data_IF_517985083180
#
_entry.id   IF_517985083180
#
_cell.length_a   1.000
_cell.length_b   1.000
_cell.length_c   1.000
_cell.angle_alpha   90.00
_cell.angle_beta   90.00
_cell.angle_gamma   90.00
#
_symmetry.space_group_name_H-M   'P 1'
#
loop_
_entity.id
_entity.type
_entity.pdbx_description
1 polymer ?
#
# COMPACT_ATOMS: atom_id res chain seq x y z
N UNK A 1 0.81 5.11 -38.33
CA UNK A 1 -0.16 6.19 -37.95
C UNK A 1 0.53 6.44 -36.73
N UNK A 2 0.85 8.30 -36.71
CA UNK A 2 1.32 8.72 -35.60
C UNK A 2 1.56 8.35 -34.06
N UNK A 3 2.26 7.72 -32.89
CA UNK A 3 2.46 7.32 -32.12
C UNK A 3 1.27 7.28 -31.17
N UNK A 4 1.28 9.04 -31.33
CA UNK A 4 0.06 9.13 -30.26
C UNK A 4 -1.25 8.66 -30.24
N UNK A 5 -1.98 8.34 -31.93
CA UNK A 5 -3.15 8.01 -32.36
C UNK A 5 -2.98 6.43 -32.13
N UNK A 6 -1.87 5.90 -32.09
CA UNK A 6 -2.35 3.99 -31.94
C UNK A 6 -1.91 3.77 -30.18
N UNK A 7 -1.35 4.60 -29.38
CA UNK A 7 -1.59 4.96 -28.04
C UNK A 7 -2.84 5.14 -27.67
N UNK A 8 -3.48 5.63 -28.01
CA UNK A 8 -5.26 6.04 -28.18
C UNK A 8 -6.15 5.26 -28.16
N UNK A 9 -5.91 4.40 -29.58
CA UNK A 9 -7.33 3.53 -30.00
C UNK A 9 -6.90 2.35 -29.07
N UNK A 10 -5.67 1.96 -28.51
CA UNK A 10 -5.22 0.84 -27.91
C UNK A 10 -5.99 0.92 -26.65
N UNK A 11 -6.13 1.76 -25.90
CA UNK A 11 -6.61 2.55 -24.62
C UNK A 11 -7.87 2.38 -24.77
N UNK A 12 -8.49 2.49 -26.08
CA UNK A 12 -10.13 2.96 -26.42
C UNK A 12 -10.37 0.62 -26.34
N UNK A 13 -9.49 0.24 -27.18
CA UNK A 13 -9.66 -1.24 -27.41
C UNK A 13 -9.91 -2.12 -26.04
N UNK A 14 -9.02 -1.54 -25.05
CA UNK A 14 -9.18 -2.35 -23.52
C UNK A 14 -10.15 -2.06 -23.10
N UNK A 15 -10.94 -0.97 -23.09
CA UNK A 15 -11.93 -0.29 -22.02
C UNK A 15 -13.10 -1.11 -22.71
N UNK A 16 -13.34 -2.09 -23.86
CA UNK A 16 -14.42 -2.54 -24.57
C UNK A 16 -14.66 -3.79 -24.14
N UNK A 17 -14.06 -4.74 -23.37
CA UNK A 17 -14.01 -6.20 -23.15
C UNK A 17 -14.41 -6.70 -21.63
N UNK A 18 -15.79 -6.51 -21.59
CA UNK A 18 -16.31 -6.89 -20.34
C UNK A 18 -18.10 -6.63 -20.56
N UNK A 19 -18.34 -7.82 -20.02
CA UNK A 19 -19.69 -8.59 -20.76
C UNK A 19 -20.90 -7.43 -19.92
N UNK A 20 -22.31 -7.02 -20.47
CA UNK A 20 -23.53 -7.04 -20.14
C UNK A 20 -23.71 -5.17 -19.34
N UNK A 21 -23.42 -4.65 -20.35
CA UNK A 21 -24.77 -3.46 -20.22
C UNK A 21 -24.39 -2.28 -21.11
N UNK A 22 -24.16 -1.89 -22.31
CA UNK A 22 -24.46 -0.81 -22.89
C UNK A 22 -24.86 -1.14 -24.41
N UNK A 23 -25.81 -1.23 -23.91
CA UNK A 23 -27.28 -1.07 -25.51
C UNK A 23 -28.10 0.18 -25.50
N UNK A 24 -28.07 1.29 -25.31
CA UNK A 24 -28.37 2.74 -25.12
C UNK A 24 -27.24 3.80 -24.97
N UNK A 25 -26.24 3.59 -23.77
CA UNK A 25 -25.81 5.02 -23.95
C UNK A 25 -24.06 4.93 -25.51
N UNK A 26 -24.14 3.74 -26.14
CA UNK A 26 -22.82 3.75 -27.02
C UNK A 26 -23.15 4.02 -28.43
N UNK A 27 -24.55 4.82 -28.50
CA UNK A 27 -25.05 5.28 -29.62
C UNK A 27 -24.84 6.88 -30.12
N UNK A 28 -24.78 7.92 -29.08
CA UNK A 28 -24.92 8.83 -28.84
C UNK A 28 -23.48 9.62 -28.92
N UNK A 29 -22.35 8.44 -28.47
CA UNK A 29 -21.00 9.44 -27.89
C UNK A 29 -20.12 9.34 -29.10
N UNK A 30 -20.26 8.14 -30.11
CA UNK A 30 -19.70 7.12 -31.03
C UNK A 30 -19.33 8.79 -32.12
N UNK A 31 -20.43 10.01 -32.04
CA UNK A 31 -20.52 10.22 -33.87
C UNK A 31 -19.36 11.69 -32.48
N UNK A 32 -19.53 11.99 -31.32
CA UNK A 32 -18.64 12.93 -31.06
C UNK A 32 -16.83 13.14 -31.04
N UNK A 33 -16.88 11.77 -30.41
CA UNK A 33 -15.03 10.84 -30.95
C UNK A 33 -14.92 11.43 -32.48
N UNK A 34 -15.23 11.09 -33.17
CA UNK A 34 -15.39 11.02 -34.73
C UNK A 34 -15.04 12.30 -35.13
N UNK A 35 -15.99 13.10 -34.76
CA UNK A 35 -16.25 14.22 -35.01
C UNK A 35 -14.92 15.25 -34.70
N UNK A 36 -14.15 14.74 -33.27
CA UNK A 36 -12.69 15.45 -32.72
C UNK A 36 -11.81 14.34 -33.30
N UNK A 37 -11.61 13.16 -34.03
CA UNK A 37 -10.36 12.42 -34.38
C UNK A 37 -9.99 13.50 -35.64
N UNK A 38 -11.60 13.51 -36.64
CA UNK A 38 -11.34 14.17 -38.05
C UNK A 38 -10.79 15.59 -37.69
N UNK A 39 -11.35 16.29 -36.78
CA UNK A 39 -10.87 18.02 -36.41
C UNK A 39 -9.11 17.64 -36.13
N UNK A 40 -8.64 16.94 -35.18
CA UNK A 40 -7.65 16.54 -34.86
C UNK A 40 -6.65 16.34 -36.05
N UNK A 41 -6.80 15.41 -37.12
CA UNK A 41 -6.55 15.01 -38.54
C UNK A 41 -6.41 16.32 -39.35
N UNK A 42 -7.20 16.79 -39.56
CA UNK A 42 -6.87 18.10 -39.81
C UNK A 42 -6.38 19.35 -39.79
N UNK A 43 -5.59 19.41 -38.02
CA UNK A 43 -5.26 20.29 -37.68
C UNK A 43 -3.31 19.55 -37.95
N UNK A 44 -3.28 18.80 -38.12
CA UNK A 44 -1.52 17.92 -38.21
C UNK A 44 -1.50 18.03 -40.09
N UNK A 45 -2.05 18.19 -41.03
CA UNK A 45 -2.01 18.29 -42.04
C UNK A 45 -1.75 17.20 -42.99
N UNK A 46 -1.99 16.63 -42.46
CA UNK A 46 -2.27 15.06 -43.14
C UNK A 46 -2.90 15.21 -44.72
N UNK A 47 -2.56 14.74 -45.82
CA UNK A 47 -2.77 14.66 -47.25
C UNK A 47 -4.29 14.15 -47.16
N UNK A 48 -5.46 14.51 -47.69
CA UNK A 48 -6.80 14.04 -47.91
C UNK A 48 -6.48 12.78 -48.57
N UNK A 49 -5.54 11.89 -48.85
CA UNK A 49 -6.12 10.57 -49.37
C UNK A 49 -5.67 9.43 -48.05
N UNK A 50 -4.79 9.99 -47.16
CA UNK A 50 -4.77 9.14 -45.93
C UNK A 50 -6.08 9.10 -45.40
N UNK A 51 -6.59 10.32 -44.90
CA UNK A 51 -7.73 10.59 -44.60
C UNK A 51 -8.68 9.51 -44.76
N UNK A 52 -9.36 9.51 -46.24
CA UNK A 52 -9.93 8.72 -47.03
C UNK A 52 -9.80 7.13 -46.95
N UNK A 53 -8.16 7.06 -46.81
CA UNK A 53 -8.40 5.61 -46.53
C UNK A 53 -8.13 5.31 -45.22
N UNK A 54 -7.91 5.82 -44.06
CA UNK A 54 -8.49 5.63 -42.72
C UNK A 54 -9.92 5.27 -42.87
N UNK A 55 -10.61 6.40 -43.16
CA UNK A 55 -12.31 6.05 -43.41
C UNK A 55 -12.96 5.16 -43.88
N UNK A 56 -12.19 4.73 -44.64
CA UNK A 56 -12.67 3.10 -45.48
C UNK A 56 -12.09 1.78 -44.28
N UNK A 57 -10.56 1.83 -43.99
CA UNK A 57 -10.51 1.04 -43.22
C UNK A 57 -11.62 0.65 -41.93
N UNK A 58 -11.67 1.76 -41.51
CA UNK A 58 -12.70 1.96 -39.98
C UNK A 58 -14.04 0.77 -40.66
N UNK A 59 -14.71 1.61 -41.92
CA UNK A 59 -15.78 1.04 -42.05
C UNK A 59 -15.86 -0.50 -42.57
N UNK A 60 -14.30 -1.10 -42.98
CA UNK A 60 -14.18 -2.60 -43.59
C UNK A 60 -14.19 -3.28 -41.82
N UNK A 61 -13.62 -2.50 -41.26
CA UNK A 61 -13.90 -3.10 -39.72
C UNK A 61 -14.82 -3.29 -38.95
N UNK A 62 -16.29 -2.16 -39.11
CA UNK A 62 -17.34 -2.48 -38.69
C UNK A 62 -18.20 -3.73 -39.26
N UNK A 63 -17.84 -3.69 -40.74
CA UNK A 63 -18.68 -4.85 -41.34
C UNK A 63 -18.35 -6.21 -40.86
N UNK A 64 -16.30 -6.69 -40.65
CA UNK A 64 -16.43 -7.41 -40.25
C UNK A 64 -16.95 -7.59 -38.67
N UNK A 65 -16.57 -6.83 -37.72
CA UNK A 65 -17.68 -7.71 -36.67
C UNK A 65 -19.17 -7.80 -36.56
N UNK A 66 -19.62 -6.57 -37.79
CA UNK A 66 -21.33 -6.66 -37.53
C UNK A 66 -21.27 -8.78 -38.32
N UNK A 67 -20.43 -8.66 -39.10
CA UNK A 67 -20.67 -10.11 -40.01
C UNK A 67 -19.99 -11.69 -38.66
N UNK A 68 -19.47 -11.06 -37.39
CA UNK A 68 -19.18 -12.13 -36.46
C UNK A 68 -19.91 -12.46 -35.70
N UNK A 69 -20.72 -11.46 -35.78
CA UNK A 69 -21.57 -11.20 -34.65
C UNK A 69 -23.23 -12.20 -34.83
N UNK A 70 -23.17 -12.85 -36.24
CA UNK A 70 -24.39 -12.77 -36.87
C UNK A 70 -24.11 -14.38 -37.13
N UNK A 71 -23.48 -15.61 -36.41
CA UNK A 71 -23.02 -16.73 -36.44
C UNK A 71 -22.81 -17.80 -35.52
N UNK A 72 -23.56 -16.95 -33.98
CA UNK A 72 -23.03 -17.76 -32.85
C UNK A 72 -24.45 -17.24 -31.61
N UNK A 73 -25.84 -17.35 -32.57
CA UNK A 73 -27.09 -17.25 -31.74
C UNK A 73 -28.26 -18.65 -32.09
N UNK A 74 -27.95 -19.79 -32.18
CA UNK A 74 -28.92 -20.76 -31.33
C UNK A 74 -28.59 -21.50 -30.16
N UNK A 75 -29.32 -21.88 -29.54
CA UNK A 75 -29.54 -22.64 -28.25
C UNK A 75 -28.60 -22.19 -27.39
N UNK A 76 -29.17 -21.20 -26.01
CA UNK A 76 -29.61 -21.71 -24.68
C UNK A 76 -29.90 -20.67 -23.65
N UNK A 77 -31.14 -20.79 -24.12
CA UNK A 77 -31.96 -19.35 -23.18
C UNK A 77 -32.33 -20.06 -21.55
N UNK A 78 -31.32 -19.82 -20.64
CA UNK A 78 -31.74 -19.61 -19.60
C UNK A 78 -31.27 -18.65 -18.41
N UNK A 79 -32.08 -17.83 -17.90
CA UNK A 79 -31.68 -16.64 -16.99
C UNK A 79 -30.50 -16.73 -16.18
N UNK A 80 -29.40 -16.45 -16.22
CA UNK A 80 -28.88 -16.15 -15.18
C UNK A 80 -28.50 -14.49 -14.37
N UNK A 81 -29.79 -14.21 -13.41
CA UNK A 81 -29.32 -13.58 -12.37
C UNK A 81 -27.83 -13.93 -12.15
N UNK A 82 -27.25 -12.23 -11.42
CA UNK A 82 -26.28 -12.25 -11.24
C UNK A 82 -26.07 -13.51 -9.92
N UNK A 83 -25.36 -14.48 -10.24
CA UNK A 83 -25.44 -15.38 -8.88
C UNK A 83 -24.88 -14.61 -7.78
N UNK A 84 -24.75 -14.15 -6.81
CA UNK A 84 -23.80 -14.22 -5.91
C UNK A 84 -23.35 -15.42 -5.67
N UNK A 85 -21.92 -15.69 -5.78
CA UNK A 85 -21.36 -17.04 -5.39
C UNK A 85 -21.94 -17.14 -4.15
N UNK A 86 -22.54 -18.01 -3.35
CA UNK A 86 -22.96 -18.67 -2.18
C UNK A 86 -21.69 -19.90 -1.89
N UNK A 87 -20.29 -19.20 -2.24
CA UNK A 87 -19.40 -20.59 -1.76
C UNK A 87 -19.41 -20.87 -0.34
N UNK A 88 -19.20 -22.18 -0.04
CA UNK A 88 -19.67 -22.70 1.04
C UNK A 88 -18.33 -22.83 2.36
N UNK A 89 -17.43 -21.59 1.44
CA UNK A 89 -16.17 -21.50 2.31
C UNK A 89 -16.61 -19.77 2.76
N UNK A 90 -17.84 -19.14 2.74
CA UNK A 90 -17.97 -17.76 3.31
C UNK A 90 -18.46 -17.79 4.48
N UNK A 91 -18.79 -18.99 5.16
CA UNK A 91 -19.15 -19.10 6.68
C UNK A 91 -17.82 -18.91 7.62
N UNK A 92 -17.74 -17.72 8.42
CA UNK A 92 -16.60 -17.76 9.45
C UNK A 92 -17.01 -18.61 10.49
N UNK A 93 -15.89 -19.58 10.77
CA UNK A 93 -15.86 -20.70 12.23
C UNK A 93 -16.02 -19.37 13.44
N UNK A 94 -16.56 -19.99 14.57
CA UNK A 94 -16.44 -19.39 15.88
C UNK A 94 -15.52 -19.25 16.45
N UNK A 95 -14.39 -20.02 16.92
CA UNK A 95 -13.25 -19.81 16.95
C UNK A 95 -12.26 -18.64 15.73
N UNK A 96 -12.60 -18.18 14.46
CA UNK A 96 -12.59 -17.41 13.51
C UNK A 96 -12.99 -16.17 14.08
N UNK A 97 -14.09 -15.93 14.41
CA UNK A 97 -14.60 -14.80 14.98
C UNK A 97 -14.20 -14.47 16.13
N UNK A 98 -13.70 -15.43 17.41
CA UNK A 98 -13.26 -15.39 18.75
C UNK A 98 -11.87 -14.75 18.20
N UNK A 99 -10.90 -15.52 17.22
CA UNK A 99 -9.52 -15.10 17.22
C UNK A 99 -9.46 -13.65 16.59
N UNK A 100 -10.90 -12.98 15.39
CA UNK A 100 -10.75 -12.08 15.10
C UNK A 100 -10.63 -10.90 15.81
N UNK A 101 -11.34 -10.64 17.11
CA UNK A 101 -11.15 -10.12 18.17
C UNK A 101 -9.78 -9.59 19.15
N UNK A 102 -8.72 -10.66 18.66
CA UNK A 102 -7.02 -10.32 19.57
C UNK A 102 -6.33 -9.87 18.28
N UNK A 103 -5.32 -9.23 18.72
CA UNK A 103 -3.79 -8.68 17.69
C UNK A 103 -3.67 -10.22 17.05
N UNK A 104 -3.38 -11.03 17.73
CA UNK A 104 -2.69 -12.42 17.66
C UNK A 104 -3.34 -12.77 16.28
N UNK A 105 -4.28 -12.55 15.38
CA UNK A 105 -5.22 -12.86 13.92
C UNK A 105 -4.33 -13.12 12.94
N UNK A 106 -3.40 -13.98 12.96
CA UNK A 106 -2.74 -14.19 11.56
C UNK A 106 -3.45 -13.83 10.49
N UNK A 107 -3.09 -13.06 9.42
CA UNK A 107 -3.56 -12.28 8.72
C UNK A 107 -3.31 -13.14 7.23
N UNK A 108 -2.15 -13.85 7.33
CA UNK A 108 -1.56 -14.25 6.05
C UNK A 108 -2.33 -15.58 5.82
N UNK A 109 -3.42 -16.10 6.34
CA UNK A 109 -3.80 -16.99 5.74
C UNK A 109 -5.02 -17.07 5.40
N UNK A 110 -5.54 -15.93 5.17
CA UNK A 110 -6.97 -15.33 4.39
C UNK A 110 -6.91 -14.92 3.25
N UNK A 111 -7.15 -15.76 1.99
CA UNK A 111 -7.59 -15.07 0.80
C UNK A 111 -8.65 -13.36 0.91
N UNK A 112 -8.15 -12.68 -0.14
CA UNK A 112 -9.36 -11.74 -0.29
C UNK A 112 -10.67 -11.75 0.29
N UNK A 113 -11.57 -13.26 -0.31
CA UNK A 113 -12.99 -13.13 -0.38
C UNK A 113 -13.00 -13.56 1.16
N UNK A 114 -12.43 -14.24 1.99
CA UNK A 114 -12.54 -14.24 3.27
C UNK A 114 -11.80 -13.14 4.31
N UNK A 115 -11.19 -12.46 4.18
CA UNK A 115 -10.92 -11.11 4.83
C UNK A 115 -11.86 -10.05 4.39
N UNK A 116 -12.59 -10.06 3.29
CA UNK A 116 -13.82 -9.31 2.85
C UNK A 116 -15.02 -9.89 4.32
N UNK A 117 -15.00 -11.15 4.24
CA UNK A 117 -15.88 -12.00 5.00
C UNK A 117 -16.30 -11.32 6.78
N UNK A 118 -14.65 -11.21 6.89
CA UNK A 118 -14.31 -10.69 8.24
C UNK A 118 -14.42 -9.14 8.58
N UNK A 119 -14.46 -8.20 7.40
CA UNK A 119 -14.59 -6.54 7.29
C UNK A 119 -15.91 -6.81 7.33
N UNK A 120 -16.89 -7.67 7.08
CA UNK A 120 -18.13 -7.66 6.97
C UNK A 120 -19.04 -8.11 8.54
N UNK A 121 -17.93 -9.20 8.92
CA UNK A 121 -18.71 -9.30 10.51
C UNK A 121 -18.64 -8.60 11.48
N UNK A 122 -17.20 -7.69 11.26
CA UNK A 122 -16.85 -6.55 12.36
C UNK A 122 -18.01 -5.56 12.24
N UNK A 123 -18.81 -4.99 11.24
CA UNK A 123 -19.53 -4.00 10.93
C UNK A 123 -20.85 -5.02 11.76
N UNK A 124 -20.87 -6.11 11.43
CA UNK A 124 -22.16 -6.52 12.37
C UNK A 124 -22.00 -6.37 14.25
N UNK A 125 -20.92 -7.08 14.69
CA UNK A 125 -20.75 -7.54 15.51
C UNK A 125 -20.81 -6.61 16.36
N UNK A 126 -20.14 -5.43 15.65
CA UNK A 126 -20.40 -3.83 16.64
C UNK A 126 -21.40 -3.12 16.45
N UNK A 127 -22.86 -3.90 16.27
CA UNK A 127 -23.79 -3.37 16.02
C UNK A 127 -23.83 -1.94 14.79
N UNK A 128 -23.07 -2.10 13.91
CA UNK A 128 -22.96 -0.71 13.33
C UNK A 128 -24.21 -0.82 12.24
N UNK A 129 -24.44 -2.10 11.55
CA UNK A 129 -24.93 -2.67 10.68
C UNK A 129 -26.86 -1.91 11.22
N UNK A 130 -26.59 -2.80 12.36
CA UNK A 130 -28.61 -2.28 13.06
C UNK A 130 -28.55 -0.71 13.47
N UNK A 131 -27.46 -0.32 14.06
CA UNK A 131 -27.69 1.12 14.61
C UNK A 131 -28.02 1.94 13.56
N UNK A 132 -26.99 1.92 12.52
CA UNK A 132 -27.28 2.81 11.36
C UNK A 132 -28.03 2.55 10.49
N UNK A 133 -28.98 1.04 10.63
CA UNK A 133 -29.51 0.81 9.30
C UNK A 133 -28.93 0.76 7.86
N UNK A 134 -27.67 0.40 8.10
CA UNK A 134 -27.04 -0.14 6.95
C UNK A 134 -27.29 -1.24 6.23
N UNK A 135 -27.45 -1.33 4.67
CA UNK A 135 -28.24 -2.35 4.32
C UNK A 135 -27.28 -3.46 3.99
N UNK A 136 -27.20 -4.30 4.61
CA UNK A 136 -26.16 -5.47 4.34
C UNK A 136 -25.99 -5.92 3.00
N UNK A 137 -26.05 -5.67 1.48
CA UNK A 137 -26.08 -6.01 0.37
C UNK A 137 -25.39 -4.96 -0.23
N UNK A 138 -25.51 -3.71 0.64
CA UNK A 138 -24.73 -2.49 0.07
C UNK A 138 -23.46 -2.48 1.07
N UNK A 139 -23.54 -3.14 2.06
CA UNK A 139 -22.17 -3.27 2.91
C UNK A 139 -21.64 -4.11 2.40
N UNK A 140 -21.61 -5.14 1.33
CA UNK A 140 -20.83 -6.17 0.87
C UNK A 140 -20.33 -5.63 -0.23
N UNK A 141 -21.33 -5.10 -1.03
CA UNK A 141 -20.63 -3.93 -2.46
C UNK A 141 -19.58 -2.76 -1.74
N UNK A 142 -19.89 -2.29 -1.48
CA UNK A 142 -18.82 -1.03 -0.40
C UNK A 142 -17.90 -2.28 -0.24
N UNK A 143 -17.61 -2.87 0.40
CA UNK A 143 -16.30 -3.70 0.50
C UNK A 143 -15.56 -4.19 -0.35
N UNK A 144 -16.60 -4.90 -1.62
CA UNK A 144 -15.66 -4.98 -2.65
C UNK A 144 -15.04 -3.75 -3.38
N UNK A 145 -16.00 -3.12 -3.50
CA UNK A 145 -15.38 -1.51 -4.17
C UNK A 145 -14.22 -1.10 -3.32
N UNK A 146 -13.78 -1.10 -1.86
CA UNK A 146 -12.56 -0.60 -1.57
C UNK A 146 -11.74 -1.57 -1.95
N UNK A 147 -11.61 -3.23 -2.03
CA UNK A 147 -11.18 -3.99 -2.26
C UNK A 147 -10.46 -3.79 -3.67
N UNK A 148 -11.50 -3.61 -4.33
CA UNK A 148 -11.12 -3.37 -5.96
C UNK A 148 -10.11 -1.41 -6.27
N UNK A 149 -9.96 -0.81 -5.24
CA UNK A 149 -9.07 0.24 -5.12
C UNK A 149 -8.34 0.34 -4.29
N UNK A 150 -8.09 -0.81 -3.47
CA UNK A 150 -6.43 -1.04 -3.50
C UNK A 150 -5.69 -1.73 -4.58
N UNK A 151 -4.43 -1.03 -4.29
CA UNK A 151 -3.40 -1.89 -5.87
C UNK A 151 -2.52 -2.85 -5.02
N UNK A 152 -2.07 -3.38 -5.63
CA UNK A 152 -1.20 -4.49 -5.64
C UNK A 152 0.14 -4.10 -5.41
N UNK A 153 0.46 -2.99 -4.59
CA UNK A 153 2.21 -2.84 -3.95
C UNK A 153 2.34 -3.86 -3.24
N UNK A 154 3.87 -3.78 -2.86
CA UNK A 154 3.94 -4.97 -1.66
C UNK A 154 3.48 -5.02 -0.61
N UNK A 155 3.71 -3.63 0.01
CA UNK A 155 2.89 -3.28 1.66
C UNK A 155 1.62 -2.31 1.53
N UNK A 156 1.63 -1.22 0.44
CA UNK A 156 0.25 -0.45 0.91
C UNK A 156 -0.71 -1.57 0.09
N UNK A 157 -1.61 -2.30 0.49
CA UNK A 157 -2.11 -3.02 -0.62
C UNK A 157 -3.23 -3.41 0.66
N UNK A 158 -4.55 -4.47 -0.21
CA UNK A 158 -5.78 -4.36 0.80
C UNK A 158 -5.71 -5.64 2.05
N UNK A 159 -4.78 -5.97 1.70
CA UNK A 159 -4.14 -6.53 3.40
C UNK A 159 -3.81 -6.05 4.23
N UNK A 160 -3.41 -5.31 3.89
CA UNK A 160 -2.50 -3.68 5.20
C UNK A 160 -4.08 -3.06 5.57
N UNK A 161 -4.88 -2.80 4.40
CA UNK A 161 -5.98 -2.11 4.61
C UNK A 161 -6.77 -3.27 6.10
N UNK A 162 -6.33 -4.56 5.86
CA UNK A 162 -7.33 -5.65 6.59
C UNK A 162 -6.70 -5.55 7.80
N UNK A 163 -4.71 -5.49 7.79
CA UNK A 163 -4.51 -5.72 9.39
C UNK A 163 -4.64 -4.21 10.06
N UNK A 164 -4.84 -3.55 9.27
CA UNK A 164 -5.22 -2.24 9.97
C UNK A 164 -6.74 -1.80 10.81
N UNK A 165 -7.64 -2.47 9.62
CA UNK A 165 -9.19 -2.65 10.35
C UNK A 165 -9.36 -3.38 11.58
N UNK A 166 -8.28 -4.81 11.08
CA UNK A 166 -8.87 -5.87 12.17
C UNK A 166 -7.84 -5.65 13.23
N UNK A 167 -6.81 -4.72 13.43
CA UNK A 167 -6.15 -4.30 14.71
C UNK A 167 -7.20 -3.46 15.21
N UNK A 168 -7.74 -2.19 14.80
CA UNK A 168 -9.26 -1.30 15.16
C UNK A 168 -9.88 -2.33 15.75
N UNK A 169 -10.04 -3.21 14.79
CA UNK A 169 -11.27 -3.61 15.72
C UNK A 169 -10.93 -4.85 17.29
N UNK A 170 -9.36 -5.01 17.24
CA UNK A 170 -8.96 -5.65 18.19
C UNK A 170 -8.59 -4.44 19.24
N UNK A 171 -8.53 -3.47 19.02
CA UNK A 171 -8.76 -2.49 20.03
C UNK A 171 -9.94 -1.82 20.36
N UNK A 172 -10.70 -1.68 20.20
CA UNK A 172 -11.88 -1.79 20.44
C UNK A 172 -12.40 -3.00 20.96
N UNK A 173 -12.49 -4.11 21.03
CA UNK A 173 -12.24 -5.52 22.24
C UNK A 173 -11.95 -4.95 23.17
N UNK A 174 -10.48 -5.15 22.98
CA UNK A 174 -9.81 -4.87 24.25
C UNK A 174 -9.82 -4.18 24.80
N UNK A 175 -9.52 -2.29 24.68
CA UNK A 175 -10.15 -1.43 25.31
C UNK A 175 -11.57 -1.43 25.87
N UNK A 176 -12.52 -1.79 25.62
CA UNK A 176 -13.78 -1.68 25.50
C UNK A 176 -14.16 -0.24 25.54
N UNK A 177 -13.95 0.08 23.91
CA UNK A 177 -14.31 1.53 23.54
C UNK A 177 -15.43 2.22 23.64
N UNK A 178 -16.80 1.23 23.13
CA UNK A 178 -17.99 1.32 22.74
C UNK A 178 -18.83 1.88 24.52
N UNK A 179 -17.94 1.43 25.30
CA UNK A 179 -18.04 2.24 26.42
C UNK A 179 -17.59 3.53 26.78
N UNK A 180 -17.06 3.82 25.95
CA UNK A 180 -16.14 5.34 26.02
C UNK A 180 -16.66 6.28 24.92
N UNK A 181 -16.98 5.36 23.71
CA UNK A 181 -17.07 6.38 22.48
C UNK A 181 -19.00 5.75 21.87
N UNK A 182 -19.40 7.05 21.14
CA UNK A 182 -20.52 6.96 20.58
C UNK A 182 -20.54 5.90 19.39
N UNK A 183 -21.55 5.25 19.13
CA UNK A 183 -21.52 4.36 17.61
C UNK A 183 -21.20 5.21 16.62
N UNK A 184 -21.38 6.52 17.03
CA UNK A 184 -20.77 7.24 15.55
C UNK A 184 -19.44 7.45 15.09
N UNK A 185 -18.82 7.17 16.63
CA UNK A 185 -17.18 7.48 16.61
C UNK A 185 -16.52 5.91 16.23
N UNK A 186 -17.03 4.83 17.20
CA UNK A 186 -16.72 3.81 16.66
C UNK A 186 -16.88 3.12 14.89
N UNK A 187 -17.63 3.94 14.46
CA UNK A 187 -18.30 3.92 12.85
C UNK A 187 -17.47 4.43 11.68
N UNK A 188 -17.12 5.62 12.82
CA UNK A 188 -15.75 6.66 11.89
C UNK A 188 -14.78 5.93 11.78
N UNK A 189 -14.09 5.21 13.10
CA UNK A 189 -12.58 4.70 13.28
C UNK A 189 -12.75 3.77 12.75
N UNK A 190 -13.86 2.75 12.10
CA UNK A 190 -13.68 1.79 11.70
C UNK A 190 -13.61 1.95 9.74
N UNK A 191 -14.79 2.54 9.90
CA UNK A 191 -14.68 3.44 8.32
C UNK A 191 -13.19 3.95 7.51
N UNK A 192 -12.37 4.78 8.45
CA UNK A 192 -11.63 5.25 8.04
C UNK A 192 -10.15 4.58 8.32
N UNK A 193 -10.51 3.43 8.93
CA UNK A 193 -9.13 2.77 9.03
C UNK A 193 -9.22 1.57 7.83
N UNK A 194 -10.44 1.35 7.49
CA UNK A 194 -10.71 0.72 5.88
C UNK A 194 -10.29 1.31 4.66
N UNK A 195 -10.39 2.33 4.73
CA UNK A 195 -10.40 3.93 3.47
C UNK A 195 -8.94 4.05 3.35
N UNK A 196 -8.03 3.84 4.72
CA UNK A 196 -7.20 4.89 4.94
C UNK A 196 -6.13 5.45 3.85
N UNK A 197 -5.76 4.57 3.18
CA UNK A 197 -4.89 4.24 2.06
C UNK A 197 -5.10 3.52 0.32
N UNK A 198 -6.42 4.07 0.25
CA UNK A 198 -7.35 3.59 -1.21
C UNK A 198 -6.45 4.43 -1.83
N UNK A 199 -6.42 3.76 -3.15
CA UNK A 199 -5.44 3.98 -4.23
C UNK A 199 -3.88 4.12 -4.20
N UNK A 200 -3.34 3.54 -3.10
CA UNK A 200 -1.79 4.58 -2.74
C UNK A 200 -1.49 4.03 -3.81
N UNK A 201 -0.25 4.20 -4.10
CA UNK A 201 0.84 4.33 -5.82
C UNK A 201 1.56 3.56 -5.63
N UNK A 202 2.14 3.32 -4.47
CA UNK A 202 3.69 2.58 -3.73
C UNK A 202 4.43 3.29 -3.61
N UNK A 203 4.20 5.12 -3.89
CA UNK A 203 5.34 5.91 -3.47
C UNK A 203 5.04 7.16 -2.72
N UNK A 204 5.44 7.19 -1.85
CA UNK A 204 5.18 8.33 -0.83
C UNK A 204 5.20 9.80 -0.80
N UNK A 205 4.56 10.75 -0.05
CA UNK A 205 4.29 11.98 0.18
C UNK A 205 6.03 12.93 -0.69
N UNK A 206 6.87 12.26 -0.46
CA UNK A 206 8.37 13.06 -0.23
C UNK A 206 8.72 12.93 -1.44
N UNK A 207 8.45 11.23 -2.14
CA UNK A 207 8.57 10.82 -3.96
C UNK A 207 7.22 11.72 -4.49
N UNK A 208 5.97 12.06 -4.08
CA UNK A 208 5.08 12.75 -4.66
C UNK A 208 5.30 14.09 -4.99
N UNK A 209 6.07 15.27 -4.24
CA UNK A 209 6.13 16.20 -3.85
C UNK A 209 7.76 16.47 -5.05
N UNK A 210 9.04 15.89 -4.72
CA UNK A 210 9.90 16.06 -5.23
C UNK A 210 10.26 15.88 -7.04
N UNK A 211 8.97 14.99 -7.25
CA UNK A 211 8.60 14.39 -8.28
C UNK A 211 7.49 15.28 -9.35
N UNK A 212 7.02 16.10 -8.42
CA UNK A 212 5.74 16.95 -8.56
C UNK A 212 4.88 16.45 -9.57
N UNK A 213 4.39 15.47 -9.13
CA UNK A 213 3.72 14.78 -9.36
C UNK A 213 2.14 14.77 -9.57
N UNK A 214 0.95 14.72 -10.76
CA UNK A 214 -0.13 14.79 -10.56
C UNK A 214 -0.71 15.54 -9.28
N UNK A 215 -0.79 14.38 -8.13
CA UNK A 215 -1.07 14.09 -7.05
C UNK A 215 -0.51 15.44 -5.95
N UNK A 216 0.63 15.92 -6.16
CA UNK A 216 1.25 16.79 -5.40
C UNK A 216 0.79 18.05 -5.58
N UNK A 217 0.71 18.34 -7.23
CA UNK A 217 -0.06 19.54 -7.46
C UNK A 217 -1.00 19.53 -7.61
N UNK A 218 -2.07 18.53 -7.50
CA UNK A 218 -3.62 18.78 -7.08
C UNK A 218 -3.88 19.27 -5.95
N UNK A 219 -2.93 18.71 -4.58
CA UNK A 219 -3.36 18.45 -3.26
C UNK A 219 -1.77 20.19 -2.82
N UNK A 220 -1.26 20.74 -3.62
CA UNK A 220 -0.20 21.89 -3.32
C UNK A 220 0.69 21.21 -1.96
N UNK A 221 1.15 20.11 -2.23
CA UNK A 221 2.10 19.70 -1.53
C UNK A 221 1.63 19.09 -0.18
N UNK A 222 0.15 19.37 0.17
CA UNK A 222 -0.29 19.04 1.73
C UNK A 222 -0.74 17.92 1.78
N UNK A 223 -0.09 16.92 2.48
CA UNK A 223 -0.42 15.36 2.45
C UNK A 223 -0.86 15.01 1.02
N UNK A 224 -0.45 15.19 -0.04
CA UNK A 224 -1.10 14.48 -1.22
C UNK A 224 -2.12 12.97 -1.25
N UNK A 225 -1.11 11.98 -0.62
CA UNK A 225 -1.84 10.98 -0.63
C UNK A 225 -3.00 10.66 0.27
N UNK A 226 -2.90 10.69 1.74
CA UNK A 226 -3.82 11.04 2.51
C UNK A 226 -5.11 11.58 1.85
N UNK A 227 -5.39 13.07 1.51
CA UNK A 227 -6.19 13.48 0.58
C UNK A 227 -6.58 13.17 -0.29
N UNK A 228 -6.12 12.27 -1.45
CA UNK A 228 -6.03 11.31 -2.03
C UNK A 228 -7.29 10.43 -1.99
N UNK A 229 -6.68 9.53 -0.98
CA UNK A 229 -7.18 8.30 -0.18
C UNK A 229 -8.67 8.89 0.25
N UNK A 230 -8.55 9.66 0.93
CA UNK A 230 -9.79 10.76 1.05
C UNK A 230 -10.91 10.98 0.24
N UNK A 231 -10.33 11.43 -0.92
CA UNK A 231 -11.31 11.80 -2.19
C UNK A 231 -11.62 10.76 -2.80
N UNK A 232 -11.22 9.10 -2.31
CA UNK A 232 -10.98 8.09 -3.33
C UNK A 232 -12.01 7.57 -2.31
N UNK A 233 -12.20 7.68 -1.31
CA UNK A 233 -13.52 6.83 -0.19
C UNK A 233 -14.55 7.32 -0.34
N UNK A 234 -14.79 8.95 -0.46
CA UNK A 234 -15.87 9.72 -1.14
C UNK A 234 -16.62 9.43 -2.14
N UNK A 235 -15.79 9.09 -2.83
CA UNK A 235 -16.10 8.77 -4.36
C UNK A 235 -16.73 7.68 -4.69
N UNK A 236 -16.64 6.61 -3.84
CA UNK A 236 -16.78 5.51 -3.73
C UNK A 236 -18.67 5.38 -2.65
N UNK A 237 -18.21 6.46 -1.60
CA UNK A 237 -19.76 6.69 -1.34
C UNK A 237 -20.76 7.47 -1.97
N UNK A 238 -20.07 8.03 -2.80
CA UNK A 238 -21.14 9.03 -4.02
C UNK A 238 -21.63 8.03 -5.05
N UNK A 239 -21.27 6.95 -4.98
CA UNK A 239 -21.99 5.76 -5.66
C UNK A 239 -23.27 5.32 -4.89
N UNK A 240 -24.44 4.75 -5.15
CA UNK A 240 -25.59 4.77 -4.72
C UNK A 240 -25.87 3.02 -4.15
N UNK A 241 -24.93 1.99 -4.94
CA UNK A 241 -24.74 0.89 -4.85
C UNK A 241 -23.42 0.67 -3.73
N UNK A 242 -23.20 1.90 -3.35
CA UNK A 242 -21.74 1.21 -2.22
C UNK A 242 -22.19 2.82 -1.15
N UNK A 243 -23.23 3.29 -0.74
CA UNK A 243 -23.31 4.01 0.14
C UNK A 243 -23.90 3.66 1.00
N UNK A 244 -23.04 2.72 2.00
CA UNK A 244 -23.37 2.71 3.47
C UNK A 244 -24.16 3.75 4.28
N UNK A 245 -23.96 4.71 3.74
CA UNK A 245 -24.32 5.71 4.56
C UNK A 245 -25.83 6.35 4.10
N UNK A 246 -26.41 5.80 3.28
CA UNK A 246 -27.28 6.41 2.11
C UNK A 246 -28.71 6.84 3.34
N UNK A 247 -28.47 5.90 4.47
CA UNK A 247 -29.87 5.96 5.72
C UNK A 247 -29.71 7.14 5.97
N UNK A 248 -28.75 7.95 6.71
CA UNK A 248 -28.24 8.78 7.07
C UNK A 248 -28.85 10.58 7.08
N UNK A 249 -28.86 10.86 8.07
CA UNK A 249 -29.67 12.46 7.84
C UNK A 249 -28.29 13.47 7.29
N UNK A 250 -28.68 14.55 6.81
CA UNK A 250 -27.38 15.45 6.50
C UNK A 250 -26.58 15.93 7.49
N UNK A 251 -26.93 15.65 8.96
CA UNK A 251 -26.28 16.36 9.90
C UNK A 251 -25.41 14.79 10.28
N UNK A 252 -25.99 14.33 10.68
CA UNK A 252 -25.09 12.86 10.53
C UNK A 252 -24.20 12.86 9.74
N UNK A 253 -24.47 12.66 8.09
CA UNK A 253 -23.61 12.61 7.04
C UNK A 253 -22.20 13.23 7.34
N UNK A 254 -22.44 14.62 7.31
CA UNK A 254 -21.44 15.56 7.51
C UNK A 254 -20.59 15.48 9.09
N UNK A 255 -21.02 14.88 9.78
CA UNK A 255 -19.99 14.45 11.05
C UNK A 255 -19.66 13.20 10.77
N UNK A 256 -20.60 11.95 10.29
CA UNK A 256 -19.18 10.93 9.52
C UNK A 256 -17.82 11.50 8.83
N UNK A 257 -18.53 12.24 7.83
CA UNK A 257 -17.50 12.67 6.89
C UNK A 257 -16.72 13.47 7.52
N UNK A 258 -17.09 14.52 7.90
CA UNK A 258 -15.56 15.26 9.14
C UNK A 258 -14.68 14.33 9.93
N UNK A 259 -15.11 13.60 10.55
CA UNK A 259 -14.46 12.36 11.59
C UNK A 259 -13.51 11.62 10.43
N UNK A 260 -14.17 10.62 9.55
CA UNK A 260 -13.75 10.23 8.68
C UNK A 260 -12.44 10.74 7.77
N UNK A 261 -12.47 12.23 7.51
CA UNK A 261 -11.82 13.05 6.61
C UNK A 261 -10.60 13.17 7.63
N UNK A 262 -10.78 13.75 9.18
CA UNK A 262 -9.61 14.00 10.23
C UNK A 262 -8.87 12.60 10.49
N UNK A 263 -9.64 11.45 10.51
CA UNK A 263 -8.83 10.62 11.00
C UNK A 263 -8.09 10.03 9.54
N UNK A 264 -8.25 9.83 8.54
CA UNK A 264 -7.35 9.68 7.06
C UNK A 264 -6.42 10.50 7.17
N UNK A 265 -6.43 12.16 7.05
CA UNK A 265 -5.29 12.81 7.10
C UNK A 265 -4.56 12.67 8.39
N UNK A 266 -4.68 12.41 9.67
CA UNK A 266 -4.30 12.00 10.80
C UNK A 266 -3.08 10.70 10.83
N UNK A 267 -3.29 9.28 9.23
CA UNK A 267 -2.08 8.60 8.90
C UNK A 267 -0.90 9.26 8.61
N UNK A 268 -1.05 10.38 8.06
CA UNK A 268 0.50 11.08 7.45
C UNK A 268 1.47 11.44 8.56
N UNK A 269 2.33 10.42 8.35
CA UNK A 269 3.58 10.22 9.56
C UNK A 269 4.74 11.89 9.59
N UNK A 270 4.31 12.89 8.57
CA UNK A 270 4.46 13.65 8.91
C UNK A 270 4.72 14.99 9.79
N UNK A 271 3.06 14.29 10.24
CA UNK A 271 2.17 14.59 11.17
C UNK A 271 2.54 13.82 12.80
N UNK A 272 2.89 12.75 12.38
CA UNK A 272 3.36 11.81 13.68
C UNK A 272 3.54 13.11 15.56
N UNK A 273 5.01 13.77 14.70
CA UNK A 273 5.13 14.51 16.27
C UNK A 273 3.75 15.33 16.52
N UNK A 274 3.57 15.59 16.01
CA UNK A 274 2.60 16.64 16.51
C UNK A 274 1.20 16.52 16.97
N UNK A 275 1.18 15.08 16.53
CA UNK A 275 -0.56 14.58 17.31
C UNK A 275 -0.12 13.71 18.38
N UNK A 276 1.31 13.62 18.42
CA UNK A 276 1.64 12.30 19.54
C UNK A 276 1.98 13.66 21.18
N UNK A 277 2.72 15.06 20.85
CA UNK A 277 2.54 16.08 21.52
C UNK A 277 1.42 16.15 21.78
N UNK A 278 0.74 16.49 21.16
CA UNK A 278 -0.82 17.38 21.89
C UNK A 278 -1.32 15.99 22.75
N UNK A 279 -1.22 14.47 22.44
CA UNK A 279 -2.15 13.64 22.86
C UNK A 279 -1.33 13.65 24.27
N UNK A 280 0.24 13.23 24.49
CA UNK A 280 0.81 13.33 25.52
C UNK A 280 0.44 14.57 26.72
N UNK A 281 0.14 15.66 26.31
CA UNK A 281 0.06 16.74 27.14
C UNK A 281 -1.66 16.85 27.74
N UNK A 282 -2.64 15.78 26.60
CA UNK A 282 -3.73 15.23 27.38
C UNK A 282 -3.87 14.26 28.42
N UNK A 283 -3.03 13.48 27.95
CA UNK A 283 -3.25 11.90 28.46
C UNK A 283 -3.55 12.15 29.93
N UNK A 284 -2.35 12.73 30.63
CA UNK A 284 -2.39 12.92 32.39
C UNK A 284 -3.66 13.51 33.04
N UNK A 285 -4.57 14.21 32.28
CA UNK A 285 -5.87 14.59 33.02
C UNK A 285 -6.64 14.40 31.82
N UNK A 286 -7.09 13.40 31.34
CA UNK A 286 -7.67 12.85 30.04
C UNK A 286 -9.33 13.33 30.88
N UNK A 287 -10.07 13.57 29.34
CA UNK A 287 -11.42 13.86 30.39
C UNK A 287 -12.15 13.25 28.55
N UNK A 288 -12.93 12.01 28.81
CA UNK A 288 -13.88 11.55 27.85
C UNK A 288 -14.98 12.65 27.42
N UNK A 289 -15.74 13.66 28.10
CA UNK A 289 -16.33 14.53 27.57
C UNK A 289 -15.65 15.40 27.19
N UNK A 290 -14.48 15.37 26.98
CA UNK A 290 -14.11 16.84 26.36
C UNK A 290 -14.04 16.16 25.03
N UNK A 291 -14.58 16.98 23.63
CA UNK A 291 -14.41 16.48 22.37
C UNK A 291 -12.90 16.58 22.11
N UNK A 292 -12.16 17.50 21.72
CA UNK A 292 -10.70 17.33 21.86
C UNK A 292 -9.76 16.70 22.30
N UNK A 293 -10.33 16.27 23.14
CA UNK A 293 -9.43 14.84 24.06
C UNK A 293 -9.35 14.13 23.36
N UNK A 294 -11.03 13.32 22.92
CA UNK A 294 -11.47 11.82 22.52
C UNK A 294 -10.92 12.23 21.23
N UNK A 295 -11.21 13.48 20.00
CA UNK A 295 -10.97 13.78 18.88
C UNK A 295 -9.09 12.94 18.33
N UNK A 296 -8.37 13.99 19.40
CA UNK A 296 -6.93 13.91 19.64
C UNK A 296 -6.59 12.35 19.85
N UNK A 297 -7.41 11.36 20.60
CA UNK A 297 -7.61 9.72 20.94
C UNK A 297 -7.66 9.08 19.46
N UNK A 298 -8.94 9.40 19.28
CA UNK A 298 -9.13 8.68 17.34
C UNK A 298 -7.97 8.76 16.64
N UNK A 299 -7.36 9.96 16.30
CA UNK A 299 -6.20 10.10 15.54
C UNK A 299 -5.18 9.51 16.26
N UNK A 300 -4.64 8.77 17.42
CA UNK A 300 -3.61 8.04 18.04
C UNK A 300 -4.01 6.95 17.71
N UNK A 301 -5.57 6.26 17.90
CA UNK A 301 -6.04 5.12 17.87
C UNK A 301 -5.76 4.34 16.34
N UNK A 302 -5.70 5.46 15.19
CA UNK A 302 -5.97 4.70 13.96
C UNK A 302 -4.37 5.05 13.57
N UNK A 303 -3.59 5.75 14.00
CA UNK A 303 -2.03 5.56 14.00
C UNK A 303 -1.56 4.16 15.11
N UNK A 304 -1.89 3.99 15.79
CA UNK A 304 -1.45 2.44 16.20
C UNK A 304 -2.01 1.89 15.27
N UNK A 305 -3.32 1.19 14.60
CA UNK A 305 -3.42 0.14 14.04
C UNK A 305 -2.93 0.48 12.66
N UNK A 306 -2.74 1.85 12.39
CA UNK A 306 -1.79 1.79 10.57
C UNK A 306 -0.30 1.02 10.74
N UNK A 307 0.52 1.53 11.72
CA UNK A 307 1.57 0.88 12.20
C UNK A 307 1.84 -0.47 13.01
N UNK A 308 1.38 -1.12 13.23
CA UNK A 308 0.81 -2.08 14.45
C UNK A 308 1.22 -3.32 13.88
N UNK A 309 1.97 -3.46 12.57
CA UNK A 309 2.73 -4.92 12.44
C UNK A 309 3.46 -5.35 13.39
N UNK A 310 4.35 -4.49 14.15
CA UNK A 310 5.32 -5.58 15.18
C UNK A 310 4.72 -5.44 16.26
N UNK A 311 3.15 -5.31 16.68
CA UNK A 311 2.52 -5.60 17.48
C UNK A 311 2.08 -7.23 17.64
N UNK A 312 1.91 -7.61 16.57
CA UNK A 312 1.63 -9.17 16.15
C UNK A 312 2.73 -10.27 16.23
N UNK A 313 2.61 -11.07 16.50
CA UNK A 313 3.17 -12.22 16.58
C UNK A 313 4.07 -12.44 15.54
N UNK A 314 5.71 -12.80 16.00
CA UNK A 314 7.11 -12.95 15.17
C UNK A 314 6.32 -13.25 13.48
N UNK A 315 5.99 -14.48 13.68
CA UNK A 315 5.79 -15.20 12.19
C UNK A 315 4.89 -14.48 11.23
N UNK A 316 4.02 -13.71 11.97
CA UNK A 316 2.83 -12.44 11.13
C UNK A 316 3.29 -10.97 10.91
N UNK A 317 3.98 -10.84 11.87
CA UNK A 317 4.83 -9.31 11.67
C UNK A 317 6.24 -9.53 10.73
N UNK A 318 7.15 -10.46 10.89
CA UNK A 318 8.17 -10.61 10.01
C UNK A 318 8.24 -10.58 8.30
N UNK A 319 6.80 -11.25 8.03
CA UNK A 319 6.74 -10.65 6.56
C UNK A 319 6.71 -9.51 6.03
N UNK A 320 5.79 -8.75 6.50
CA UNK A 320 5.34 -7.33 6.65
C UNK A 320 6.37 -6.41 6.36
N UNK A 321 8.03 -6.74 7.21
CA UNK A 321 9.35 -5.74 6.84
C UNK A 321 9.84 -6.68 5.51
N UNK A 322 9.56 -7.57 4.77
CA UNK A 322 9.78 -7.54 3.16
C UNK A 322 8.99 -6.67 2.27
N UNK A 323 7.52 -7.01 2.62
CA UNK A 323 6.88 -6.17 1.99
C UNK A 323 7.54 -4.47 1.97
N UNK A 324 7.34 -4.05 3.39
CA UNK A 324 8.07 -2.58 3.04
C UNK A 324 9.03 -2.43 2.35
N UNK A 325 10.59 -2.99 2.75
CA UNK A 325 11.25 -2.92 2.00
C UNK A 325 11.45 -3.22 0.56
N UNK A 326 10.85 -3.96 0.08
CA UNK A 326 10.01 -3.92 -1.16
C UNK A 326 9.66 -2.69 -1.59
N UNK A 327 9.49 -2.46 -1.19
CA UNK A 327 8.03 -0.85 -1.82
C UNK A 327 8.97 0.19 -1.61
N UNK A 328 9.85 0.30 -0.32
CA UNK A 328 10.67 1.77 -0.16
C UNK A 328 11.67 1.58 -1.16
N UNK A 329 12.45 0.11 -1.35
CA UNK A 329 13.31 0.30 -2.30
C UNK A 329 13.29 0.25 -3.44
N UNK A 330 11.72 -0.05 -4.31
CA UNK A 330 11.12 0.20 -5.61
C UNK A 330 10.99 1.96 -5.46
N UNK A 331 11.02 2.12 -4.42
CA UNK A 331 10.98 4.27 -4.84
C UNK A 331 12.20 5.01 -4.84
N UNK A 332 13.32 4.14 -3.55
CA UNK A 332 14.63 4.81 -3.79
C UNK A 332 15.07 4.40 -5.06
N UNK A 333 14.89 3.44 -5.77
CA UNK A 333 15.80 2.86 -6.80
C UNK A 333 15.29 3.50 -7.92
N UNK A 334 13.94 4.22 -7.79
CA UNK A 334 12.96 5.09 -8.85
C UNK A 334 14.08 6.21 -8.49
N UNK A 335 13.62 7.22 -7.40
CA UNK A 335 14.31 8.43 -6.81
C UNK A 335 15.95 8.00 -7.73
N UNK A 336 16.72 7.31 -7.31
CA UNK A 336 18.36 7.51 -7.99
C UNK A 336 17.55 7.52 -9.71
N UNK A 337 17.31 6.58 -10.41
CA UNK A 337 17.17 6.98 -11.64
C UNK A 337 16.68 7.87 -12.36
N UNK A 338 15.56 8.90 -11.89
CA UNK A 338 14.98 10.33 -12.08
C UNK A 338 16.09 11.38 -11.52
N UNK A 339 17.05 10.62 -10.65
CA UNK A 339 17.78 12.06 -10.70
C UNK A 339 17.31 12.96 -8.99
N UNK A 340 16.03 12.32 -8.57
CA UNK A 340 15.76 12.71 -7.38
C UNK A 340 16.62 12.58 -5.90
N UNK A 341 15.71 13.23 -4.65
CA UNK A 341 16.81 12.85 -3.45
C UNK A 341 16.40 11.55 -3.26
N UNK A 342 17.59 11.00 -2.35
CA UNK A 342 16.82 9.68 -1.74
C UNK A 342 16.98 9.50 -0.57
N UNK A 343 15.90 9.02 0.48
CA UNK A 343 16.05 9.11 1.97
C UNK A 343 16.96 8.24 2.41
N UNK A 344 18.01 8.09 3.46
CA UNK A 344 18.80 7.11 3.99
C UNK A 344 18.05 5.74 4.49
N UNK A 345 17.24 6.40 5.36
CA UNK A 345 16.15 5.13 5.63
C UNK A 345 15.47 4.44 4.55
N UNK A 346 15.68 4.58 3.76
CA UNK A 346 15.02 3.69 1.97
C UNK A 346 16.03 3.14 1.08
N UNK A 347 17.66 3.25 1.54
CA UNK A 347 18.48 3.11 0.45
C UNK A 347 18.80 1.33 0.59
N UNK A 348 18.19 1.06 -0.51
CA UNK A 348 18.63 -0.43 -0.71
C UNK A 348 20.15 -0.63 0.20
N UNK A 349 20.90 0.25 -0.46
CA UNK A 349 22.67 0.01 -0.03
C UNK A 349 22.76 -0.06 1.67
N UNK A 350 21.87 0.93 2.26
CA UNK A 350 22.34 1.10 3.58
C UNK A 350 21.23 0.50 4.70
N UNK A 351 19.79 -0.13 4.07
CA UNK A 351 18.91 -0.14 4.99
C UNK A 351 18.81 -1.95 5.15
N UNK A 352 19.18 -2.30 6.29
CA UNK A 352 18.95 -3.96 6.98
C UNK A 352 17.30 -4.16 7.36
N UNK A 353 17.13 -5.11 7.83
CA UNK A 353 15.45 -5.45 8.15
C UNK A 353 15.78 -4.89 9.97
N UNK A 354 16.99 -4.72 10.14
CA UNK A 354 17.23 -5.13 11.76
C UNK A 354 17.78 -3.06 12.23
N UNK A 355 17.87 -2.49 11.25
CA UNK A 355 17.94 -1.65 11.67
C UNK A 355 17.41 -0.64 10.72
N UNK A 356 16.33 -0.95 10.01
CA UNK A 356 15.02 -0.49 9.93
C UNK A 356 13.81 -0.60 11.32
N UNK A 357 13.56 -1.82 11.71
CA UNK A 357 13.04 -1.90 12.41
C UNK A 357 13.37 -1.18 14.02
N UNK A 358 14.54 -1.68 14.38
CA UNK A 358 14.91 -1.43 15.58
C UNK A 358 14.55 0.05 16.10
N UNK A 359 15.04 1.09 15.40
CA UNK A 359 14.95 2.88 15.23
C UNK A 359 13.19 2.77 15.42
N UNK A 360 12.43 2.50 14.64
CA UNK A 360 11.12 2.52 14.34
C UNK A 360 10.29 2.03 15.89
N UNK A 361 10.75 1.01 15.96
CA UNK A 361 10.29 0.43 17.36
C UNK A 361 10.52 1.00 18.92
N UNK A 362 11.59 1.32 18.57
CA UNK A 362 12.03 2.01 19.52
C UNK A 362 11.67 3.33 20.12
N UNK A 363 11.74 4.83 18.64
CA UNK A 363 11.32 6.00 18.77
C UNK A 363 9.67 6.24 18.23
N UNK A 364 9.38 5.30 17.46
CA UNK A 364 8.07 5.77 17.20
C UNK A 364 6.90 4.86 17.74
N UNK A 365 6.95 3.44 17.80
CA UNK A 365 5.81 2.60 17.79
C UNK A 365 5.91 2.61 20.05
N UNK A 366 7.02 2.44 20.64
CA UNK A 366 7.02 2.37 21.78
C UNK A 366 6.31 3.68 22.80
N UNK A 367 6.98 4.99 22.13
CA UNK A 367 6.29 6.02 22.86
C UNK A 367 4.98 6.31 22.66
N UNK A 368 4.41 5.67 21.46
CA UNK A 368 3.03 5.92 21.07
C UNK A 368 1.88 5.01 21.71
N UNK A 369 2.64 3.86 22.05
CA UNK A 369 1.97 2.44 22.33
C UNK A 369 1.76 2.92 24.30
N UNK A 370 3.23 3.40 24.65
CA UNK A 370 2.90 3.51 26.17
C UNK A 370 2.18 4.02 26.44
N UNK A 371 1.99 5.66 25.66
CA UNK A 371 1.06 6.37 26.02
C UNK A 371 -0.40 6.50 26.05
N UNK A 372 -0.24 5.52 25.28
CA UNK A 372 -1.79 4.98 25.10
C UNK A 372 -2.57 4.26 26.58
N UNK A 373 -1.26 3.36 26.87
CA UNK A 373 -0.83 2.39 27.94
C UNK A 373 -1.75 2.90 28.95
N UNK A 374 -1.44 4.17 29.14
CA UNK A 374 -1.74 5.51 30.62
C UNK A 374 -3.25 5.36 30.64
N UNK A 375 -4.29 5.36 29.66
CA UNK A 375 -5.75 5.43 29.15
C UNK A 375 -6.30 3.61 29.28
N UNK A 376 -5.41 2.94 28.78
CA UNK A 376 -5.69 1.36 28.83
C UNK A 376 -4.42 0.43 29.31
N UNK A 377 -4.71 0.81 30.13
CA UNK A 377 -2.82 -0.81 30.89
C UNK A 377 -3.42 -2.10 30.55
N UNK A 378 -4.01 -2.53 29.96
CA UNK A 378 -4.62 -3.57 29.56
C UNK A 378 -3.86 -4.07 28.04
N UNK A 379 -3.60 -3.02 27.65
CA UNK A 379 -2.40 -3.22 26.30
C UNK A 379 -1.14 -3.53 26.71
N UNK A 380 -0.70 -3.67 28.04
CA UNK A 380 0.78 -3.51 28.43
C UNK A 380 1.08 -5.08 27.67
N UNK A 381 0.49 -5.92 28.12
CA UNK A 381 1.08 -6.96 27.99
C UNK A 381 0.67 -7.77 26.74
N UNK A 382 -0.58 -7.24 26.03
CA UNK A 382 -1.21 -7.67 24.59
C UNK A 382 -0.29 -6.97 23.30
N UNK A 383 0.20 -5.78 23.28
CA UNK A 383 0.59 -4.66 22.78
C UNK A 383 1.87 -4.33 23.00
N UNK A 384 2.28 -3.50 24.39
CA UNK A 384 3.79 -3.24 24.48
C UNK A 384 4.37 -4.04 24.78
N UNK A 385 4.38 -5.05 25.32
CA UNK A 385 5.33 -6.27 25.62
C UNK A 385 5.79 -7.02 24.04
N UNK A 386 5.42 -7.43 23.52
CA UNK A 386 5.61 -7.81 22.00
C UNK A 386 6.01 -6.79 21.60
N UNK A 387 6.32 -5.46 21.42
CA UNK A 387 7.25 -4.29 20.77
C UNK A 387 8.21 -4.28 21.70
N UNK A 388 8.60 -4.76 22.80
CA UNK A 388 9.76 -4.92 23.77
C UNK A 388 10.25 -5.73 23.19
N UNK A 389 10.05 -6.97 23.33
CA UNK A 389 10.23 -8.08 23.08
C UNK A 389 11.11 -8.16 21.60
N UNK A 390 10.05 -7.68 20.50
CA UNK A 390 10.75 -7.52 18.96
C UNK A 390 11.76 -6.64 18.61
N UNK A 391 11.95 -5.30 19.67
CA UNK A 391 13.02 -4.46 19.58
C UNK A 391 14.10 -5.36 20.11
N UNK A 392 14.18 -6.03 21.25
CA UNK A 392 15.29 -6.74 21.76
C UNK A 392 16.17 -7.97 20.81
N UNK A 393 14.68 -8.32 20.09
CA UNK A 393 15.22 -9.08 19.01
C UNK A 393 16.21 -8.68 17.43
N UNK A 394 15.78 -7.61 17.40
CA UNK A 394 16.40 -6.82 16.34
C UNK A 394 17.56 -6.20 16.68
N UNK A 395 17.95 -5.71 17.88
CA UNK A 395 18.54 -4.98 18.40
C UNK A 395 19.55 -6.04 18.74
N UNK A 396 19.42 -7.99 19.06
CA UNK A 396 20.30 -8.79 19.03
C UNK A 396 20.63 -9.12 17.22
N UNK A 397 19.70 -9.11 16.87
CA UNK A 397 19.89 -9.31 14.93
C UNK A 397 21.19 -8.52 14.25
N UNK A 398 21.20 -6.92 14.69
CA UNK A 398 21.87 -6.11 14.45
C UNK A 398 23.30 -6.32 14.84
N UNK A 399 23.28 -6.80 16.18
CA UNK A 399 24.54 -6.89 16.33
C UNK A 399 25.23 -8.46 15.80
N UNK A 400 24.69 -9.34 15.06
CA UNK A 400 25.18 -10.36 14.36
C UNK A 400 24.83 -10.12 13.28
N UNK A 401 24.39 -8.92 12.87
CA UNK A 401 24.64 -8.39 10.96
C UNK A 401 26.40 -7.76 10.97
N UNK A 402 26.52 -6.50 12.32
CA UNK A 402 27.78 -6.06 12.52
C UNK A 402 28.80 -7.42 12.90
N UNK A 403 28.82 -8.31 13.41
CA UNK A 403 29.66 -9.07 13.45
C UNK A 403 30.35 -9.74 12.28
N UNK A 404 29.37 -10.24 11.46
CA UNK A 404 29.22 -10.98 10.32
C UNK A 404 30.13 -10.21 9.36
N UNK A 405 29.49 -8.94 9.27
CA UNK A 405 30.24 -7.74 7.90
C UNK A 405 31.81 -7.14 8.70
N UNK A 406 31.81 -7.61 9.99
CA UNK A 406 33.29 -7.05 10.30
C UNK A 406 34.41 -8.18 10.34
N UNK A 407 33.74 -9.65 10.20
CA UNK A 407 34.39 -10.86 9.97
C UNK A 407 34.82 -10.73 8.19
N UNK A 408 33.75 -10.37 7.56
CA UNK A 408 33.84 -10.52 5.77
C UNK A 408 34.54 -9.43 5.62
N UNK A 409 35.16 -7.89 6.23
CA UNK A 409 35.49 -7.57 6.20
C UNK A 409 37.18 -7.61 6.31
N UNK A 410 37.35 -8.00 7.48
CA UNK A 410 38.58 -8.85 7.99
C UNK A 410 38.91 -9.92 7.20
N UNK A 411 38.28 -10.88 6.40
CA UNK A 411 38.49 -12.19 5.50
C UNK A 411 39.51 -11.62 4.17
N UNK A 412 38.38 -10.55 3.55
CA UNK A 412 38.74 -9.32 2.57
C UNK A 412 40.17 -8.73 2.01
N UNK A 413 40.36 -8.51 3.36
CA UNK A 413 41.74 -7.73 3.92
C UNK A 413 42.85 -8.51 3.85
N UNK A 414 42.53 -9.63 4.72
CA UNK A 414 43.73 -10.45 4.62
C UNK A 414 44.01 -10.98 3.00
N UNK A 415 42.99 -11.45 2.72
CA UNK A 415 43.40 -12.13 1.49
C UNK A 415 43.74 -11.06 0.30
N UNK A 416 43.18 -9.70 0.33
CA UNK A 416 44.19 -8.88 -0.10
C UNK A 416 45.37 -8.71 -0.31
N UNK A 417 46.01 -8.70 1.19
CA UNK A 417 47.45 -8.13 1.85
C UNK A 417 48.12 -9.53 1.23
N UNK A 418 47.86 -11.14 1.70
CA UNK A 418 47.96 -12.28 0.97
C UNK A 418 48.06 -12.06 -0.35
N UNK A 419 47.86 -11.49 -1.80
CA UNK A 419 47.65 -11.53 -3.24
C UNK A 419 48.74 -10.44 -2.85
N UNK A 420 48.63 -9.30 -2.31
CA UNK A 420 49.99 -8.27 -2.75
C UNK A 420 51.45 -8.98 -2.42
N UNK A 421 51.27 -10.00 -1.27
CA UNK A 421 52.70 -10.15 -0.62
C UNK A 421 53.07 -11.90 -2.08
N UNK A 422 51.81 -12.65 -2.56
CA UNK A 422 52.42 -13.47 -3.80
C UNK A 422 53.04 -12.34 -5.00
N UNK A 423 51.94 -11.14 -5.07
CA UNK A 423 52.87 -10.20 -6.55
C UNK A 423 53.76 -9.87 -5.96
N UNK A 424 54.84 -9.83 -4.86
CA UNK A 424 55.73 -9.11 -4.34
C UNK A 424 56.68 -9.92 -4.47
N UNK A 425 56.40 -11.32 -4.13
CA UNK A 425 57.20 -12.65 -4.41
C UNK A 425 57.30 -13.42 -5.70
N UNK A 426 56.13 -12.95 -6.55
CA UNK A 426 56.74 -13.42 -7.92
C UNK A 426 57.56 -12.59 -8.88
N UNK A 427 57.21 -11.00 -8.16
CA UNK A 427 58.28 -9.50 -8.52
C UNK A 427 59.93 -10.27 -8.05
N UNK A 428 60.26 -10.45 -7.24
CA UNK A 428 61.57 -10.61 -7.10
C UNK A 428 61.96 -12.11 -7.41
N UNK A 429 61.55 -13.15 -7.23
CA UNK A 429 61.95 -14.84 -8.32
C UNK A 429 62.21 -14.11 -9.63
N UNK A 430 61.16 -13.55 -10.59
CA UNK A 430 61.30 -12.73 -12.04
C UNK A 430 62.87 -11.84 -11.99
N UNK A 431 63.22 -11.38 -10.64
CA UNK A 431 64.49 -10.40 -10.86
C UNK A 431 65.81 -11.06 -10.32
N UNK A 432 65.31 -12.14 -9.75
CA UNK A 432 66.66 -13.09 -9.47
C UNK A 432 66.73 -14.11 -10.70
N UNK A 433 65.85 -14.35 -11.52
CA UNK A 433 65.80 -15.07 -12.43
C UNK A 433 66.58 -14.31 -13.82
N UNK A 434 66.31 -13.43 -14.17
CA UNK A 434 67.32 -12.59 -14.53
C UNK A 434 68.51 -11.90 -14.81
N UNK A 435 68.71 -12.09 -13.07
CA UNK A 435 70.24 -11.65 -12.71
C UNK A 435 71.34 -13.24 -12.54
N UNK A 436 69.85 -14.34 -12.68
CA UNK A 436 71.16 -15.72 -13.49
C UNK A 436 70.93 -15.77 -14.59
N UNK A 437 70.30 -15.12 -15.47
CA UNK A 437 70.63 -15.20 -16.56
C UNK A 437 71.60 -14.12 -17.17
N UNK A 438 71.50 -13.49 -16.56
CA UNK A 438 72.56 -12.11 -16.93
C UNK A 438 74.20 -12.90 -16.39
N UNK A 439 74.15 -13.55 -15.49
CA UNK A 439 75.52 -14.32 -14.96
C UNK A 439 75.93 -15.30 -16.06
N UNK A 440 75.34 -16.05 -16.12
CA UNK A 440 75.23 -16.93 -17.65
C UNK A 440 75.98 -16.56 -18.75
N UNK A 441 75.33 -15.18 -19.04
CA UNK A 441 75.48 -14.90 -20.11
C UNK A 441 77.27 -14.11 -20.44
N UNK A 442 77.41 -13.47 -19.36
CA UNK A 442 78.80 -13.14 -18.92
C UNK A 442 80.08 -14.43 -18.77
N UNK A 443 79.70 -14.86 -18.73
CA UNK A 443 80.52 -16.88 -18.43
C UNK A 443 80.70 -17.14 -19.69
N UNK A 444 79.95 -17.17 -20.90
CA UNK A 444 79.64 -17.63 -21.89
C UNK A 444 80.87 -16.98 -23.13
N UNK A 445 80.76 -15.27 -22.59
CA UNK A 445 81.62 -14.41 -23.44
C UNK A 445 83.25 -14.54 -23.32
N UNK A 446 83.26 -14.59 -21.90
CA UNK A 446 85.02 -15.07 -21.50
C UNK A 446 85.96 -16.20 -21.64
N UNK A 447 85.29 -17.01 -22.77
CA UNK A 447 85.72 -17.82 -23.49
C UNK A 447 85.96 -18.33 -25.14
N UNK A 448 86.06 -17.10 -25.71
CA UNK A 448 86.48 -16.96 -27.19
C UNK A 448 87.94 -16.00 -27.61
#
# INVERSE_FOLDING_TARGET
MPSRVRIWLDTIFLSFSGPSTITSVCYKESDTVISEMLFLCSLEGMKVMEIEKCRNDIKKLREEIASRNNSNFLDDNKKRSPCIPSDPKCHLSKETMEALTLPTFDAWQWEPNEMLSCLEHMYHDLGLVRDFNINPITLKRWLLCIHDNYRNNPYHNFRHCFCVTQMMYSMICLCSLQEKFTQMEILALMTAAVCHDLDHPGFNNMYQINARTEMALRYNDISPLENHHCAVAFQIFSQPDCNIFFNFDPEAFKQIRQETITLILATDMARHSEILKTFKQKVDNFDYTNKEHVACLKMVLIKCCDISNEVRPMEVAEPWVDCLLEEYFMQSDREKAEGLPVAPFMDREKVTKSTAQTGFIKFILLPMFETVMKLFPQIEEVMVKPLRESRDRYEELKQTDDAVNETVSFIFTQNSQLFVMERQQKRRGKKEGKDRQGQNTREGEAKS
#
